data_IF_178831174005
#
_entry.id   IF_178831174005
#
_cell.length_a   1.000
_cell.length_b   1.000
_cell.length_c   1.000
_cell.angle_alpha   90.00
_cell.angle_beta   90.00
_cell.angle_gamma   90.00
#
_symmetry.space_group_name_H-M   'P 1'
#
loop_
_entity.id
_entity.type
_entity.pdbx_description
1 polymer ?
#
# COMPACT_ATOMS: atom_id res chain seq x y z
N UNK A 1 5.44 -7.81 -7.43
CA UNK A 1 5.45 -8.93 -6.57
C UNK A 1 6.26 -9.44 -5.83
N UNK A 2 6.28 -9.81 -4.53
CA UNK A 2 7.38 -10.65 -3.85
C UNK A 2 7.67 -11.88 -3.89
N UNK A 3 6.22 -12.76 -3.80
CA UNK A 3 6.24 -13.88 -4.39
C UNK A 3 5.59 -14.88 -5.60
N UNK A 4 6.62 -14.65 -6.15
CA UNK A 4 5.58 -15.98 -7.36
C UNK A 4 4.51 -16.27 -7.27
N UNK A 5 4.09 -16.74 -6.15
CA UNK A 5 2.91 -18.04 -6.03
C UNK A 5 1.51 -16.84 -5.68
N UNK A 6 1.64 -16.00 -5.26
CA UNK A 6 0.68 -14.71 -4.50
C UNK A 6 0.66 -13.46 -5.26
N UNK A 7 0.19 -13.62 -6.45
CA UNK A 7 0.43 -12.26 -7.28
C UNK A 7 -1.36 -11.87 -7.46
N UNK A 8 -1.47 -10.54 -8.00
CA UNK A 8 -2.66 -10.23 -8.03
C UNK A 8 -3.13 -10.43 -9.45
N UNK A 9 -2.23 -10.52 -10.36
CA UNK A 9 -2.46 -10.69 -11.68
C UNK A 9 -1.45 -11.28 -12.14
N UNK A 10 -1.98 -12.33 -14.14
CA UNK A 10 -0.70 -12.75 -14.37
C UNK A 10 -0.35 -11.74 -14.99
N UNK A 11 1.26 -11.38 -15.08
CA UNK A 11 2.19 -10.50 -15.94
C UNK A 11 2.65 -9.23 -14.83
N UNK A 12 2.02 -9.62 -14.02
CA UNK A 12 2.74 -8.87 -12.44
C UNK A 12 4.62 -9.00 -12.44
N UNK A 13 5.03 -7.75 -12.26
CA UNK A 13 6.52 -8.06 -12.36
C UNK A 13 6.98 -8.65 -10.84
N UNK A 14 7.70 -9.17 -11.10
CA UNK A 14 8.51 -10.04 -9.50
C UNK A 14 9.66 -10.10 -9.46
N UNK A 15 9.95 -9.76 -7.66
CA UNK A 15 11.21 -9.42 -7.18
C UNK A 15 11.15 -10.32 -6.14
N UNK A 16 11.35 -11.73 -6.62
CA UNK A 16 11.87 -13.12 -5.90
C UNK A 16 13.33 -13.68 -6.09
N UNK A 17 13.54 -14.39 -5.08
CA UNK A 17 14.91 -15.45 -4.91
C UNK A 17 15.06 -16.47 -5.70
N UNK A 18 13.64 -16.80 -6.35
CA UNK A 18 13.38 -18.33 -7.06
C UNK A 18 13.65 -18.01 -8.49
N UNK A 19 13.50 -17.04 -8.97
CA UNK A 19 13.31 -16.43 -10.31
C UNK A 19 14.20 -15.45 -10.71
N UNK A 20 15.49 -14.97 -9.44
CA UNK A 20 16.28 -13.74 -10.04
C UNK A 20 17.37 -14.53 -10.97
N UNK A 21 17.48 -13.47 -11.84
CA UNK A 21 18.42 -14.37 -12.60
C UNK A 21 19.15 -12.82 -14.20
N UNK A 22 20.19 -12.91 -14.31
CA UNK A 22 20.79 -11.91 -14.81
C UNK A 22 19.84 -11.46 -15.66
N UNK A 23 18.75 -11.84 -16.95
CA UNK A 23 17.56 -11.21 -17.65
C UNK A 23 17.09 -10.18 -16.85
N UNK A 24 16.83 -10.93 -15.90
CA UNK A 24 15.19 -10.24 -14.85
C UNK A 24 16.38 -8.91 -14.30
N UNK A 25 17.57 -9.31 -13.57
CA UNK A 25 18.24 -7.76 -13.45
C UNK A 25 18.47 -6.93 -14.42
N UNK A 26 18.87 -7.53 -15.33
CA UNK A 26 19.29 -5.93 -16.69
C UNK A 26 17.38 -5.51 -17.11
N UNK A 27 17.57 -6.01 -16.73
CA UNK A 27 14.79 -5.19 -17.20
C UNK A 27 15.23 -4.60 -15.95
N UNK A 28 15.11 -4.76 -15.12
CA UNK A 28 14.88 -3.64 -13.56
C UNK A 28 15.81 -2.75 -13.47
N UNK A 29 17.54 -3.19 -14.12
CA UNK A 29 18.38 -1.74 -14.01
C UNK A 29 17.75 -0.97 -15.48
N UNK A 30 17.28 -1.41 -16.36
CA UNK A 30 17.08 -0.36 -17.48
C UNK A 30 16.09 0.54 -17.25
N UNK A 31 15.07 -0.40 -16.49
CA UNK A 31 13.42 0.33 -15.99
C UNK A 31 14.20 1.40 -15.41
N UNK A 32 14.69 1.31 -14.36
CA UNK A 32 15.13 2.08 -12.88
C UNK A 32 15.87 3.29 -14.12
N UNK A 33 17.08 2.96 -14.47
CA UNK A 33 17.60 3.82 -15.09
C UNK A 33 17.09 4.53 -16.63
N UNK A 34 15.87 4.43 -17.08
CA UNK A 34 15.14 5.26 -18.09
C UNK A 34 14.03 5.90 -17.55
N UNK A 35 13.90 5.57 -16.20
CA UNK A 35 12.63 6.01 -15.53
C UNK A 35 13.21 7.37 -14.42
N UNK A 36 14.24 7.58 -14.19
CA UNK A 36 15.26 8.51 -13.61
C UNK A 36 16.35 8.76 -14.37
N UNK A 37 15.96 9.37 -15.90
CA UNK A 37 16.84 10.14 -16.65
C UNK A 37 16.69 11.54 -17.22
N UNK A 38 15.95 11.60 -16.32
CA UNK A 38 15.21 13.14 -16.09
C UNK A 38 15.25 13.89 -14.74
N UNK A 39 15.97 12.81 -13.77
CA UNK A 39 16.44 13.30 -12.45
C UNK A 39 15.28 12.95 -11.11
N UNK A 40 14.00 12.37 -11.50
CA UNK A 40 13.15 11.78 -11.04
C UNK A 40 13.85 10.43 -9.92
N UNK A 41 13.46 10.61 -8.65
CA UNK A 41 13.47 9.01 -7.86
C UNK A 41 12.44 8.17 -8.28
N UNK A 42 13.20 6.97 -8.23
CA UNK A 42 11.87 6.22 -8.53
C UNK A 42 12.24 4.59 -7.59
N UNK A 43 10.98 4.84 -6.79
CA UNK A 43 10.62 3.52 -5.73
C UNK A 43 9.86 2.94 -6.13
N UNK A 44 9.74 1.33 -5.50
CA UNK A 44 9.07 0.17 -6.53
C UNK A 44 8.04 -0.19 -5.39
N UNK A 45 6.75 -0.34 -5.66
CA UNK A 45 5.60 -1.14 -4.64
C UNK A 45 6.02 -2.08 -4.11
N UNK A 46 6.36 -2.90 -3.29
CA UNK A 46 6.76 -4.55 -2.96
C UNK A 46 4.81 -4.73 -2.09
N UNK A 47 4.60 -5.93 -2.92
CA UNK A 47 3.16 -6.44 -2.37
C UNK A 47 3.28 -7.70 -2.50
N UNK A 48 2.20 -8.49 -1.85
CA UNK A 48 1.86 -9.50 -1.74
C UNK A 48 0.20 -9.76 -1.40
N UNK A 49 -0.21 -10.46 -2.84
CA UNK A 49 -1.93 -10.40 -2.61
C UNK A 49 -2.37 -11.13 -1.56
N UNK A 50 -1.57 -11.86 -1.24
CA UNK A 50 -2.81 -12.80 0.14
C UNK A 50 -3.81 -13.62 -0.32
N UNK A 51 -4.73 -13.38 0.81
CA UNK A 51 -6.17 -13.86 -0.01
C UNK A 51 -7.00 -13.36 -0.97
N UNK A 52 -6.06 -12.01 -1.72
CA UNK A 52 -6.66 -11.75 -2.87
C UNK A 52 -5.94 -12.60 -4.14
N UNK A 53 -5.35 -13.48 -3.95
CA UNK A 53 -4.98 -14.07 -5.17
C UNK A 53 -5.62 -14.42 -5.78
N UNK A 54 -5.75 -14.24 -7.42
CA UNK A 54 -6.78 -15.00 -7.62
C UNK A 54 -6.81 -16.76 -8.06
N UNK A 55 -7.84 -17.43 -8.01
CA UNK A 55 -7.70 -19.37 -7.93
C UNK A 55 -7.18 -19.56 -9.50
N UNK A 56 -6.83 -18.67 -10.35
CA UNK A 56 -5.69 -19.30 -11.13
C UNK A 56 -4.55 -19.02 -11.60
N UNK A 57 -4.06 -18.44 -10.43
CA UNK A 57 -2.72 -18.36 -10.09
C UNK A 57 -2.65 -19.22 -8.71
N UNK A 58 -3.38 -18.80 -7.58
CA UNK A 58 -3.40 -20.06 -6.64
C UNK A 58 -4.41 -20.36 -6.24
N UNK A 59 -4.96 -21.76 -5.62
CA UNK A 59 -6.28 -22.13 -5.26
C UNK A 59 -5.98 -22.11 -3.75
N UNK A 60 -4.45 -22.14 -3.39
CA UNK A 60 -4.53 -22.10 -1.50
C UNK A 60 -3.31 -21.02 -1.35
N UNK A 61 -4.05 -19.77 -1.33
CA UNK A 61 -3.27 -18.66 -1.22
C UNK A 61 -2.61 -18.06 0.22
N UNK A 62 -1.51 -17.66 0.91
CA UNK A 62 -1.45 -17.21 2.28
C UNK A 62 -2.37 -16.58 2.42
N UNK A 63 -2.33 -16.07 3.64
CA UNK A 63 -3.24 -14.93 4.22
C UNK A 63 -2.80 -15.43 6.20
N UNK A 64 -3.11 -14.24 6.83
CA UNK A 64 -3.27 -13.89 8.31
C UNK A 64 -4.04 -15.10 8.87
N UNK A 65 -5.13 -15.06 8.24
CA UNK A 65 -6.32 -16.40 8.67
C UNK A 65 -6.96 -16.89 7.23
N UNK A 66 -7.68 -18.29 7.57
CA UNK A 66 -8.83 -18.96 6.77
C UNK A 66 -9.54 -18.34 6.40
N UNK A 67 -9.96 -16.72 6.65
CA UNK A 67 -10.80 -15.97 6.34
C UNK A 67 -11.10 -15.87 4.42
N UNK A 68 -11.98 -16.31 3.51
CA UNK A 68 -12.37 -16.38 2.22
C UNK A 68 -12.54 -14.64 1.94
N UNK A 69 -11.79 -14.54 0.75
CA UNK A 69 -12.00 -12.94 -0.15
C UNK A 69 -13.83 -13.27 -0.74
N UNK A 70 -14.62 -12.76 0.21
CA UNK A 70 -16.41 -12.77 -0.96
C UNK A 70 -16.14 -11.32 -1.67
N UNK A 71 -15.86 -12.04 -3.21
CA UNK A 71 -15.74 -10.27 -4.17
C UNK A 71 -16.62 -10.78 -5.34
N UNK A 72 -17.08 -9.85 -6.03
CA UNK A 72 -18.25 -10.07 -7.10
C UNK A 72 -16.98 -9.87 -8.63
N UNK A 73 -15.59 -9.44 -8.23
CA UNK A 73 -14.45 -8.91 -9.46
C UNK A 73 -13.32 -9.56 -9.63
N UNK A 74 -13.21 -10.78 -8.49
CA UNK A 74 -12.35 -11.35 -8.41
C UNK A 74 -12.36 -13.29 -7.63
N UNK A 75 -12.34 -13.99 -8.56
CA UNK A 75 -12.47 -15.33 -7.56
C UNK A 75 -11.31 -15.67 -7.47
N UNK A 76 -11.13 -15.25 -6.09
CA UNK A 76 -9.89 -15.95 -5.18
C UNK A 76 -9.61 -17.31 -4.74
N UNK A 77 -8.53 -17.64 -4.29
CA UNK A 77 -8.54 -18.70 -4.06
C UNK A 77 -8.64 -18.83 -2.72
N UNK A 78 -9.00 -19.92 -1.70
CA UNK A 78 -9.29 -20.21 -0.43
C UNK A 78 -8.03 -20.26 0.72
N UNK A 79 -7.71 -19.29 1.06
CA UNK A 79 -6.80 -18.58 1.72
C UNK A 79 -6.61 -19.63 3.03
N UNK A 80 -4.80 -20.37 3.25
CA UNK A 80 -4.37 -20.79 4.24
C UNK A 80 -3.27 -19.45 5.08
N UNK A 81 -3.87 -20.30 6.34
CA UNK A 81 -3.15 -19.50 7.68
C UNK A 81 -2.26 -19.71 7.38
N UNK A 82 -0.74 -18.45 7.83
CA UNK A 82 0.56 -18.72 7.87
C UNK A 82 0.70 -19.43 9.33
N UNK A 83 1.44 -20.37 9.30
CA UNK A 83 2.09 -20.98 10.18
C UNK A 83 3.17 -20.06 11.07
N UNK A 84 3.54 -19.89 12.43
CA UNK A 84 4.65 -18.88 13.04
C UNK A 84 6.12 -18.57 12.67
N UNK A 85 6.40 -20.29 12.00
CA UNK A 85 7.61 -20.79 11.81
C UNK A 85 7.64 -20.43 10.29
N UNK A 86 6.21 -20.27 9.25
CA UNK A 86 6.31 -19.93 7.80
C UNK A 86 6.51 -18.10 8.04
N UNK A 87 6.05 -17.53 9.21
CA UNK A 87 5.71 -15.88 8.64
C UNK A 87 7.26 -15.71 8.01
N UNK A 88 8.60 -15.83 8.53
CA UNK A 88 9.86 -14.99 8.59
C UNK A 88 10.51 -15.40 7.19
N UNK A 89 10.00 -16.82 6.58
CA UNK A 89 10.89 -17.43 5.58
C UNK A 89 9.94 -16.95 4.23
N UNK A 90 8.37 -17.00 4.66
CA UNK A 90 7.36 -17.11 3.65
C UNK A 90 6.71 -15.35 3.37
N UNK A 91 7.26 -14.55 4.59
CA UNK A 91 6.61 -12.99 3.89
C UNK A 91 8.04 -12.03 3.91
N UNK A 92 8.51 -12.24 5.80
CA UNK A 92 9.62 -11.37 5.58
C UNK A 92 10.55 -11.29 4.84
N UNK A 93 11.67 -12.64 4.73
CA UNK A 93 12.39 -12.76 4.05
C UNK A 93 12.03 -12.62 2.52
N UNK A 94 10.80 -12.67 2.13
CA UNK A 94 10.95 -12.07 0.64
C UNK A 94 10.95 -10.85 0.10
N UNK A 95 10.04 -9.97 1.44
CA UNK A 95 10.14 -8.53 0.89
C UNK A 95 11.57 -7.69 1.49
N UNK A 96 12.33 -8.46 1.93
CA UNK A 96 13.77 -8.53 2.15
C UNK A 96 14.33 -8.36 0.57
N UNK A 97 14.42 -9.33 0.00
CA UNK A 97 14.99 -9.77 -0.93
C UNK A 97 14.77 -9.15 -1.83
N UNK A 98 13.18 -8.57 -2.44
CA UNK A 98 12.99 -8.13 -3.26
C UNK A 98 13.04 -6.63 -2.40
N UNK A 99 13.47 -5.91 -1.61
CA UNK A 99 14.00 -4.40 -1.25
C UNK A 99 15.41 -4.34 -1.82
N UNK A 100 16.44 -5.09 -1.44
CA UNK A 100 17.35 -5.87 -1.95
C UNK A 100 17.82 -5.78 -3.53
N UNK A 101 17.05 -6.58 -4.23
CA UNK A 101 16.86 -6.64 -5.51
C UNK A 101 16.44 -5.13 -6.26
N UNK A 102 15.66 -4.39 -5.36
CA UNK A 102 15.00 -3.17 -6.07
C UNK A 102 16.25 -2.10 -5.90
N UNK A 103 16.92 -2.45 -4.51
CA UNK A 103 18.54 -1.25 -4.23
C UNK A 103 19.34 -1.91 -5.47
N UNK A 104 19.67 -3.11 -5.64
CA UNK A 104 21.29 -3.60 -6.30
C UNK A 104 20.70 -2.87 -8.62
N UNK A 105 19.47 -3.04 -8.20
CA UNK A 105 18.93 -2.32 -10.07
C UNK A 105 19.00 -1.54 -9.82
N UNK A 106 19.25 -0.24 -9.48
CA UNK A 106 18.76 1.14 -9.02
C UNK A 106 17.95 1.49 -8.65
N UNK A 107 17.05 1.15 -8.39
CA UNK A 107 16.29 1.72 -7.77
C UNK A 107 16.32 2.76 -6.50
N UNK A 108 15.70 4.13 -6.24
CA UNK A 108 15.97 4.99 -4.90
C UNK A 108 15.65 4.39 -3.65
N UNK A 109 14.30 3.44 -4.31
CA UNK A 109 13.47 2.82 -2.57
C UNK A 109 12.41 1.48 -3.03
N UNK A 110 12.01 1.24 -1.58
CA UNK A 110 10.87 0.23 -1.84
C UNK A 110 9.93 1.29 -0.98
N UNK A 111 8.41 0.75 -1.69
CA UNK A 111 7.29 1.07 -0.68
C UNK A 111 6.84 -0.46 -0.31
N UNK A 112 6.33 -0.36 1.07
CA UNK A 112 5.92 -1.58 1.26
C UNK A 112 4.41 -1.22 0.98
N UNK A 113 3.80 -2.49 0.54
CA UNK A 113 2.33 -2.21 0.77
C UNK A 113 1.39 -3.15 1.33
N UNK A 114 0.84 -2.52 2.34
CA UNK A 114 0.04 -2.52 3.52
C UNK A 114 -1.43 -1.96 3.30
N UNK A 115 -1.67 -2.12 2.23
CA UNK A 115 -3.11 -1.75 2.17
C UNK A 115 -3.87 -2.38 0.93
N UNK A 116 -5.42 -1.81 0.54
CA UNK A 116 -5.96 -2.29 -0.21
C UNK A 116 -6.54 -3.39 -0.13
N UNK A 117 -6.36 -4.50 1.39
CA UNK A 117 -6.23 -5.43 1.63
C UNK A 117 -5.56 -6.63 0.72
N UNK A 118 -4.46 -6.25 0.54
CA UNK A 118 -3.45 -7.44 0.30
C UNK A 118 -2.77 -7.99 1.33
N UNK A 119 -1.48 -8.40 1.59
CA UNK A 119 -1.23 -9.57 2.91
C UNK A 119 -1.27 -8.86 3.96
N UNK A 120 -0.32 -8.05 3.89
CA UNK A 120 -0.09 -6.75 5.47
C UNK A 120 -1.33 -5.69 5.72
N UNK A 121 -1.84 -5.39 4.70
CA UNK A 121 -3.37 -5.29 4.98
C UNK A 121 -4.22 -6.53 5.74
N UNK A 122 -3.97 -7.48 5.64
CA UNK A 122 -4.95 -8.33 6.01
C UNK A 122 -4.28 -8.37 7.62
N UNK A 123 -3.18 -8.88 7.72
CA UNK A 123 -2.46 -8.74 9.46
C UNK A 123 -3.31 -7.46 10.07
N UNK A 124 -3.36 -6.09 9.54
CA UNK A 124 -4.01 -4.55 10.07
C UNK A 124 -5.33 -4.92 10.31
N UNK A 125 -6.22 -5.88 9.27
CA UNK A 125 -7.88 -5.81 9.51
C UNK A 125 -8.08 -6.64 10.54
N UNK A 126 -8.77 -6.18 11.75
CA UNK A 126 -9.75 -7.38 12.34
C UNK A 126 -10.88 -7.98 11.90
N UNK A 127 -11.13 -7.55 10.63
CA UNK A 127 -11.72 -8.73 9.61
C UNK A 127 -11.52 -9.79 9.08
N UNK A 128 -9.93 -9.31 8.75
CA UNK A 128 -9.37 -10.50 7.89
C UNK A 128 -8.59 -11.35 9.25
N UNK A 129 -7.72 -10.47 10.21
CA UNK A 129 -6.91 -11.12 10.88
C UNK A 129 -7.50 -11.46 12.08
N UNK A 130 -7.91 -13.24 12.18
CA UNK A 130 -8.47 -13.56 13.50
C UNK A 130 -7.17 -14.61 14.31
N UNK A 131 -6.15 -14.26 14.35
CA UNK A 131 -5.42 -14.85 14.99
C UNK A 131 -5.23 -14.82 16.32
N UNK A 132 -4.94 -15.67 17.60
CA UNK A 132 -4.94 -15.18 19.17
C UNK A 132 -3.42 -15.58 19.44
N UNK A 133 -1.80 -15.34 18.49
CA UNK A 133 -0.91 -15.28 18.70
C UNK A 133 0.01 -13.90 18.92
N UNK A 134 1.24 -13.51 18.69
CA UNK A 134 1.98 -12.62 18.86
C UNK A 134 1.70 -11.70 17.41
N UNK A 135 0.94 -12.42 16.41
CA UNK A 135 0.26 -11.77 15.12
C UNK A 135 -0.93 -11.24 15.08
N UNK A 136 -1.63 -11.34 15.92
CA UNK A 136 -3.12 -11.18 15.90
C UNK A 136 -3.29 -10.18 17.44
N UNK A 137 -5.23 -9.94 17.42
CA UNK A 137 -5.41 -9.07 18.25
C UNK A 137 -5.14 -7.64 18.66
N UNK A 138 -4.35 -7.15 19.36
CA UNK A 138 -3.80 -6.00 19.50
C UNK A 138 -3.42 -5.57 18.46
N UNK A 139 -3.67 -3.55 18.16
CA UNK A 139 -2.68 -3.24 16.74
C UNK A 139 -1.75 -3.68 16.68
N UNK A 140 -1.19 -3.10 17.85
CA UNK A 140 0.64 -3.77 18.42
C UNK A 140 1.42 -4.93 17.71
N UNK A 141 0.54 -5.81 18.21
CA UNK A 141 0.63 -7.64 17.30
C UNK A 141 0.15 -7.51 15.82
N UNK A 142 -1.27 -6.87 15.32
CA UNK A 142 -1.41 -6.91 14.17
C UNK A 142 0.07 -6.16 13.42
N UNK A 143 0.49 -5.06 13.51
CA UNK A 143 1.67 -4.65 13.13
C UNK A 143 3.02 -5.07 13.09
N UNK A 144 2.92 -5.76 14.24
CA UNK A 144 4.18 -6.63 14.05
C UNK A 144 5.27 -7.25 13.14
N UNK A 145 4.43 -7.36 12.18
CA UNK A 145 5.14 -8.62 11.13
C UNK A 145 5.11 -7.13 9.99
N UNK A 146 4.87 -6.06 9.63
CA UNK A 146 5.38 -4.66 8.93
C UNK A 146 6.41 -4.06 9.51
N UNK A 147 6.56 -4.28 11.26
CA UNK A 147 7.74 -3.40 11.71
C UNK A 147 8.62 -4.35 11.20
N UNK A 148 9.00 -5.66 11.53
CA UNK A 148 9.80 -6.71 11.67
C UNK A 148 10.19 -7.06 9.95
N UNK A 149 9.31 -6.39 9.10
CA UNK A 149 9.87 -6.19 7.65
C UNK A 149 10.42 -5.23 7.56
N UNK A 150 10.26 -4.03 8.11
CA UNK A 150 10.89 -2.56 7.99
C UNK A 150 12.22 -2.93 8.34
N UNK A 151 12.01 -3.54 9.87
CA UNK A 151 13.58 -3.62 10.44
C UNK A 151 14.73 -4.34 9.75
N UNK A 152 14.19 -5.51 9.52
CA UNK A 152 14.83 -6.62 8.69
C UNK A 152 15.27 -5.66 7.11
N UNK A 153 14.56 -5.21 6.28
CA UNK A 153 14.77 -4.38 5.43
C UNK A 153 15.98 -3.36 5.34
N UNK A 154 16.11 -2.30 7.03
CA UNK A 154 16.62 -1.54 7.68
C UNK A 154 18.56 -2.62 7.95
N UNK A 155 18.41 -3.40 8.07
CA UNK A 155 19.41 -4.08 9.03
C UNK A 155 20.40 -4.43 7.51
N UNK A 156 19.39 -5.26 6.71
CA UNK A 156 20.59 -5.20 5.22
C UNK A 156 20.68 -3.92 4.34
N UNK A 157 20.13 -2.97 4.78
CA UNK A 157 20.03 -1.86 3.92
C UNK A 157 19.69 -0.71 5.00
N UNK A 158 20.82 -0.11 5.54
CA UNK A 158 21.16 0.98 6.61
C UNK A 158 20.41 2.20 6.09
N UNK A 159 19.75 3.03 6.79
CA UNK A 159 19.15 4.30 6.01
C UNK A 159 20.64 5.45 5.52
N UNK A 160 21.47 5.53 6.01
CA UNK A 160 23.06 6.11 5.62
C UNK A 160 23.21 5.70 3.99
N UNK A 161 22.68 4.29 3.68
CA UNK A 161 22.75 4.28 1.71
C UNK A 161 22.05 5.18 1.01
N UNK A 162 20.72 5.96 1.76
CA UNK A 162 20.35 6.56 1.31
C UNK A 162 18.58 6.12 0.46
N UNK A 163 18.68 4.82 0.64
CA UNK A 163 17.45 4.28 0.07
C UNK A 163 16.16 4.40 0.70
N UNK A 164 15.25 4.53 0.12
CA UNK A 164 14.23 4.98 1.11
C UNK A 164 13.22 3.73 1.06
N UNK A 165 12.44 3.77 2.50
CA UNK A 165 11.45 2.59 2.68
C UNK A 165 10.06 3.38 3.10
N UNK A 166 9.18 3.54 2.69
CA UNK A 166 7.67 3.91 2.53
C UNK A 166 6.96 2.48 3.01
N UNK A 167 6.28 3.30 3.08
CA UNK A 167 4.81 2.01 3.59
C UNK A 167 3.18 2.75 3.06
N UNK A 168 2.59 1.91 2.07
CA UNK A 168 0.97 2.25 1.87
C UNK A 168 0.14 2.08 2.82
N UNK A 169 -0.63 2.87 3.18
CA UNK A 169 -1.63 1.85 4.39
C UNK A 169 -3.27 2.44 4.24
N UNK A 170 -3.82 1.76 4.46
CA UNK A 170 -5.58 2.08 4.76
C UNK A 170 -5.75 3.11 5.55
N UNK A 171 -6.70 4.65 5.46
CA UNK A 171 -7.39 5.24 6.30
C UNK A 171 -8.58 5.22 6.86
N UNK A 172 -9.42 3.90 6.32
CA UNK A 172 -10.22 3.37 7.22
C UNK A 172 -10.72 1.99 6.46
N UNK A 173 -10.99 1.12 7.06
CA UNK A 173 -12.20 0.19 6.41
C UNK A 173 -13.66 -0.29 6.55
N UNK A 174 -14.21 0.65 5.67
CA UNK A 174 -15.49 0.46 5.99
C UNK A 174 -16.71 -0.53 6.29
N UNK A 175 -16.06 -1.64 6.59
CA UNK A 175 -16.63 -2.54 7.26
C UNK A 175 -16.94 -2.53 8.93
N UNK A 176 -17.81 -3.57 9.38
CA UNK A 176 -18.10 -3.67 10.49
C UNK A 176 -16.98 -4.54 10.75
N UNK A 177 -16.20 -3.64 12.42
CA UNK A 177 -14.92 -4.18 12.76
C UNK A 177 -13.80 -4.57 11.57
N UNK A 178 -13.51 -3.39 10.36
CA UNK A 178 -12.85 -3.06 10.17
C UNK A 178 -11.77 -1.91 10.70
N UNK A 179 -10.58 -1.30 9.67
CA UNK A 179 -9.95 -0.56 10.84
C UNK A 179 -10.52 0.98 11.06
N UNK A 180 -10.57 1.32 12.52
CA UNK A 180 -11.11 2.83 12.75
C UNK A 180 -10.19 3.39 12.47
N UNK A 181 -10.78 4.49 12.43
CA UNK A 181 -10.18 6.36 12.25
C UNK A 181 -8.91 5.94 14.03
N UNK A 182 -9.15 6.14 14.41
CA UNK A 182 -8.48 5.67 15.90
C UNK A 182 -7.55 4.76 15.76
N UNK A 183 -7.50 3.55 15.26
CA UNK A 183 -6.61 2.37 14.52
C UNK A 183 -6.10 3.11 13.25
N UNK A 184 -6.10 3.66 12.88
CA UNK A 184 -5.45 4.13 11.77
C UNK A 184 -4.61 5.75 11.91
N UNK A 185 -4.84 5.93 13.00
CA UNK A 185 -4.36 6.74 13.70
C UNK A 185 -3.01 6.44 14.23
N UNK A 186 -3.01 5.90 15.27
CA UNK A 186 -2.27 4.89 16.13
C UNK A 186 -1.34 4.00 15.26
N UNK A 187 -1.83 3.47 13.92
CA UNK A 187 -1.09 2.32 13.06
C UNK A 187 0.45 3.69 12.24
N UNK A 188 -0.45 5.22 12.02
CA UNK A 188 0.30 5.86 11.31
C UNK A 188 1.45 6.39 12.65
N UNK A 189 1.44 6.35 13.70
CA UNK A 189 1.97 6.76 14.67
C UNK A 189 2.81 5.73 14.92
N UNK A 190 2.84 4.18 14.50
CA UNK A 190 3.76 3.11 15.07
C UNK A 190 4.22 3.00 13.45
N UNK A 191 3.95 3.45 12.40
CA UNK A 191 4.65 3.78 11.10
C UNK A 191 6.00 4.98 11.47
N UNK A 192 4.93 5.60 11.86
CA UNK A 192 6.70 7.05 12.04
C UNK A 192 7.70 6.52 13.29
N UNK A 193 7.47 5.56 14.22
CA UNK A 193 8.08 5.28 15.29
C UNK A 193 9.07 4.66 14.64
N UNK A 194 8.39 3.39 13.91
CA UNK A 194 9.44 2.16 13.49
C UNK A 194 10.51 3.23 12.62
N UNK A 195 10.19 4.13 11.82
CA UNK A 195 11.17 5.38 11.19
C UNK A 195 10.96 4.86 9.29
N UNK A 196 9.75 4.37 8.90
CA UNK A 196 9.60 4.85 7.63
C UNK A 196 9.75 6.52 7.23
N UNK A 197 9.88 6.42 5.86
CA UNK A 197 10.87 7.63 5.35
C UNK A 197 9.48 8.71 4.89
N UNK A 198 8.52 7.78 4.59
CA UNK A 198 7.06 8.52 4.25
C UNK A 198 5.91 7.41 4.32
N UNK A 199 4.58 7.85 4.79
CA UNK A 199 3.56 6.90 4.60
C UNK A 199 2.65 7.52 3.68
N UNK A 200 1.83 6.50 2.73
CA UNK A 200 1.06 6.91 1.82
C UNK A 200 -0.17 6.59 2.18
N UNK A 201 -1.46 7.39 2.63
CA UNK A 201 -2.49 6.67 3.03
C UNK A 201 -3.32 6.39 1.53
N UNK A 202 -4.15 5.43 1.62
CA UNK A 202 -5.26 5.16 0.60
C UNK A 202 -6.27 4.75 1.41
N UNK A 203 -7.12 4.29 0.51
CA UNK A 203 -9.26 4.15 0.85
C UNK A 203 -9.37 2.75 0.06
N UNK A 204 -10.05 1.86 0.84
CA UNK A 204 -11.01 0.45 0.22
C UNK A 204 -10.34 -0.28 0.20
N UNK A 205 -11.08 -1.04 0.06
CA UNK A 205 -10.79 -2.55 -0.22
C UNK A 205 -11.62 -3.92 -1.48
N UNK A 206 -10.94 -4.96 -2.05
CA UNK A 206 -12.15 -5.63 -2.89
C UNK A 206 -12.93 -6.56 -2.41
N UNK A 207 -13.12 -6.68 -1.61
CA UNK A 207 -14.52 -7.56 -0.73
C UNK A 207 -15.76 -6.53 -0.45
N UNK A 208 -15.80 -5.07 -0.69
CA UNK A 208 -16.58 -4.45 -1.20
C UNK A 208 -15.85 -2.85 -1.79
N UNK A 209 -15.92 -3.64 -3.30
CA UNK A 209 -15.80 -2.83 -4.17
C UNK A 209 -16.66 -1.58 -4.27
N UNK A 210 -16.65 -0.37 -4.34
CA UNK A 210 -17.38 1.21 -4.38
C UNK A 210 -18.43 0.74 -5.68
N UNK A 211 -18.70 -0.17 -6.36
CA UNK A 211 -19.35 -0.13 -8.04
C UNK A 211 -20.44 -1.76 -7.37
N UNK A 212 -20.40 -2.29 -6.76
CA UNK A 212 -21.15 -3.93 -6.65
C UNK A 212 -22.56 -3.23 -5.81
N UNK A 213 -23.39 -2.64 -6.60
CA UNK A 213 -24.20 -1.60 -5.79
C UNK A 213 -25.69 -2.68 -5.25
N UNK A 214 -26.56 -2.10 -3.74
CA UNK A 214 -28.06 -2.43 -3.98
C UNK A 214 -28.84 -1.95 -3.48
N UNK A 215 -28.37 -0.91 -2.78
CA UNK A 215 -29.43 0.24 -2.96
C UNK A 215 -29.40 2.08 -2.98
N UNK A 216 -30.28 2.69 -3.23
CA UNK A 216 -30.30 4.02 -3.66
C UNK A 216 -29.42 4.85 -2.77
N UNK A 217 -29.49 4.79 -1.42
CA UNK A 217 -28.74 5.65 -0.43
C UNK A 217 -27.56 5.08 -0.17
N UNK A 218 -27.31 3.97 -0.59
CA UNK A 218 -26.04 3.44 -0.95
C UNK A 218 -24.81 4.47 -2.07
N UNK A 219 -25.76 4.42 -3.43
CA UNK A 219 -25.05 5.61 -4.35
C UNK A 219 -25.08 6.72 -3.92
N UNK A 220 -25.71 7.58 -2.99
CA UNK A 220 -25.37 8.90 -2.88
C UNK A 220 -24.17 9.24 -1.57
N UNK A 221 -24.21 7.80 -1.25
CA UNK A 221 -22.60 8.04 -0.18
C UNK A 221 -21.05 6.94 -1.12
N UNK A 222 -21.82 6.65 -2.08
CA UNK A 222 -20.78 6.09 -3.00
C UNK A 222 -20.59 6.95 -4.17
N UNK A 223 -20.93 8.20 -4.44
CA UNK A 223 -20.53 9.47 -5.64
C UNK A 223 -19.39 10.25 -4.71
N UNK A 224 -19.19 9.74 -3.80
CA UNK A 224 -17.97 10.84 -2.60
C UNK A 224 -17.08 9.37 -2.50
N UNK A 225 -16.59 8.16 -2.97
CA UNK A 225 -15.81 7.17 -3.43
C UNK A 225 -15.41 6.86 -4.58
N UNK A 226 -16.01 7.60 -5.74
CA UNK A 226 -15.02 7.46 -7.28
C UNK A 226 -14.31 8.80 -6.94
N UNK A 227 -14.74 10.05 -6.18
CA UNK A 227 -13.58 10.93 -5.71
C UNK A 227 -12.47 10.83 -4.89
N UNK A 228 -12.48 9.41 -3.99
CA UNK A 228 -11.74 9.34 -3.16
C UNK A 228 -10.28 8.28 -3.33
N UNK A 229 -10.99 7.36 -4.65
CA UNK A 229 -10.04 6.49 -4.96
C UNK A 229 -9.16 7.28 -5.95
N UNK A 230 -9.23 8.20 -6.65
CA UNK A 230 -8.42 8.94 -7.72
C UNK A 230 -7.11 9.88 -6.84
N UNK A 231 -7.37 9.72 -5.53
CA UNK A 231 -6.84 11.01 -4.49
C UNK A 231 -6.18 11.94 -3.69
N UNK A 232 -4.81 10.03 -3.80
CA UNK A 232 -4.16 10.44 -2.28
C UNK A 232 -2.76 10.17 -2.36
N UNK A 233 -2.05 11.28 -2.08
CA UNK A 233 -0.39 11.55 -2.71
C UNK A 233 -0.10 12.26 -1.59
N UNK A 234 0.55 11.66 -0.33
CA UNK A 234 1.99 12.06 0.50
C UNK A 234 1.47 12.73 1.57
N UNK A 235 1.90 11.69 2.71
CA UNK A 235 2.09 12.44 4.42
C UNK A 235 3.14 13.10 4.39
N UNK A 236 2.70 14.36 5.40
CA UNK A 236 3.44 15.18 5.62
C UNK A 236 4.75 14.89 6.29
N UNK A 237 5.85 15.38 5.87
CA UNK A 237 6.95 15.37 6.79
C UNK A 237 6.79 15.76 7.98
N UNK A 238 5.44 16.50 8.74
CA UNK A 238 5.24 16.96 10.06
C UNK A 238 4.99 15.80 11.11
N UNK A 239 6.05 15.45 12.13
CA UNK A 239 5.99 14.78 13.36
C UNK A 239 4.19 14.74 13.87
N UNK A 240 4.16 13.41 14.34
CA UNK A 240 2.64 13.67 15.07
C UNK A 240 2.58 14.75 16.13
N UNK A 241 3.54 14.88 16.63
CA UNK A 241 3.16 15.91 17.77
C UNK A 241 2.73 17.38 17.56
N UNK A 242 3.00 17.47 15.97
CA UNK A 242 2.41 18.92 14.99
C UNK A 242 0.87 18.50 14.60
N UNK A 243 0.65 17.44 14.35
CA UNK A 243 -0.51 17.63 13.53
C UNK A 243 -1.65 17.27 14.41
N UNK A 244 -2.54 18.13 13.84
CA UNK A 244 -4.04 18.55 14.66
C UNK A 244 -4.71 17.29 14.34
N UNK A 245 -4.85 17.00 13.02
CA UNK A 245 -5.33 15.99 12.44
C UNK A 245 -4.36 15.01 11.74
N UNK A 246 -4.65 13.98 11.23
CA UNK A 246 -3.98 13.43 10.60
C UNK A 246 -3.78 13.17 9.01
N UNK A 247 -5.10 14.35 8.47
CA UNK A 247 -5.17 15.34 7.36
C UNK A 247 -4.98 16.09 7.36
N UNK A 248 -3.82 16.96 8.32
CA UNK A 248 -3.21 18.51 7.97
C UNK A 248 -2.55 18.27 6.39
N UNK A 249 -2.18 18.91 6.03
CA UNK A 249 -1.73 19.34 4.76
C UNK A 249 -2.45 18.38 3.15
N UNK A 250 -3.14 17.62 3.75
CA UNK A 250 -3.65 16.95 3.19
C UNK A 250 -5.05 16.77 2.77
N UNK A 251 -6.11 16.43 2.16
CA UNK A 251 -7.13 16.44 1.94
C UNK A 251 -7.81 15.74 3.20
N UNK A 252 -8.79 16.37 4.14
CA UNK A 252 -10.01 15.66 4.87
C UNK A 252 -10.73 15.26 4.15
N UNK A 253 -11.30 14.19 3.32
CA UNK A 253 -12.54 13.38 2.53
C UNK A 253 -12.88 13.29 3.59
N UNK A 254 -13.34 13.28 4.88
CA UNK A 254 -14.52 12.83 5.19
C UNK A 254 -15.12 14.21 5.68
N UNK A 255 -14.67 14.94 5.39
CA UNK A 255 -15.85 16.03 5.64
C UNK A 255 -16.40 16.64 3.89
N UNK A 256 -17.57 17.04 3.48
CA UNK A 256 -18.07 17.26 2.82
C UNK A 256 -17.26 18.36 1.69
N UNK A 257 -17.13 19.26 2.84
CA UNK A 257 -16.68 20.24 2.09
C UNK A 257 -15.64 20.87 1.95
N UNK A 258 -14.88 19.95 2.42
CA UNK A 258 -13.37 19.62 1.77
C UNK A 258 -13.53 18.86 0.52
N UNK A 259 -13.71 17.71 0.14
CA UNK A 259 -13.69 17.03 -1.16
C UNK A 259 -14.40 17.89 -1.88
N UNK A 260 -15.26 19.08 -1.79
CA UNK A 260 -15.57 19.47 -2.77
C UNK A 260 -14.06 20.71 -2.89
N UNK A 261 -13.52 21.20 -2.08
CA UNK A 261 -12.47 21.79 -2.19
C UNK A 261 -11.27 21.25 -2.79
N UNK A 262 -10.78 19.92 -2.14
CA UNK A 262 -10.13 18.92 -3.06
C UNK A 262 -10.12 18.40 -4.89
N UNK A 263 -11.64 18.32 -5.00
CA UNK A 263 -12.21 18.12 -6.48
C UNK A 263 -11.52 19.48 -7.07
N UNK A 264 -11.75 20.32 -6.63
CA UNK A 264 -11.72 21.96 -7.29
C UNK A 264 -10.10 21.53 -7.80
N UNK A 265 -9.05 21.17 -6.46
CA UNK A 265 -7.83 21.47 -6.58
C UNK A 265 -7.51 20.04 -7.65
N UNK A 266 -7.73 19.10 -7.65
CA UNK A 266 -7.44 18.11 -8.60
C UNK A 266 -7.77 18.39 -10.16
N UNK A 267 -9.26 18.63 -10.73
CA UNK A 267 -9.36 19.27 -11.43
C UNK A 267 -8.48 20.09 -12.82
N UNK A 268 -7.96 21.13 -11.70
CA UNK A 268 -6.90 22.06 -12.50
C UNK A 268 -5.42 21.24 -12.76
N UNK A 269 -5.09 20.45 -11.54
CA UNK A 269 -4.22 19.57 -11.14
C UNK A 269 -4.02 18.28 -12.80
N UNK A 270 -5.25 17.91 -13.21
CA UNK A 270 -5.21 17.06 -13.66
C UNK A 270 -5.18 17.58 -15.46
N UNK A 271 -5.99 19.10 -15.75
CA UNK A 271 -5.75 19.11 -16.65
C UNK A 271 -4.32 19.95 -17.03
N UNK A 272 -3.76 20.28 -15.90
CA UNK A 272 -2.06 20.62 -15.94
C UNK A 272 -1.08 19.19 -16.52
N UNK A 273 -1.27 18.26 -15.98
CA UNK A 273 -0.95 16.75 -16.09
C UNK A 273 -0.96 16.25 -17.41
N UNK A 274 -2.64 16.34 -17.94
CA UNK A 274 -2.70 16.11 -19.31
C UNK A 274 -2.06 16.96 -20.21
N UNK A 275 -2.11 18.59 -20.21
CA UNK A 275 -1.63 19.29 -20.82
C UNK A 275 0.05 18.98 -20.98
N UNK A 276 0.73 18.56 -19.93
CA UNK A 276 2.17 17.96 -19.78
C UNK A 276 2.36 17.04 -20.36
N UNK A 277 1.16 15.80 -20.59
CA UNK A 277 1.75 14.83 -20.80
C UNK A 277 1.40 14.90 -22.53
N UNK A 278 0.64 16.07 -23.10
CA UNK A 278 0.17 16.16 -24.25
C UNK A 278 1.42 16.96 -25.20
N UNK A 279 2.74 17.38 -24.25
CA UNK A 279 3.78 18.22 -24.58
C UNK A 279 4.87 16.76 -24.17
N UNK A 280 4.83 15.72 -24.06
CA UNK A 280 5.78 15.04 -23.02
C UNK A 280 6.66 15.65 -22.57
N UNK A 281 6.26 16.80 -21.66
CA UNK A 281 7.11 17.22 -20.54
C UNK A 281 6.84 16.58 -19.46
N UNK A 282 7.56 16.18 -18.56
CA UNK A 282 7.71 15.44 -17.22
C UNK A 282 6.79 17.07 -16.13
N UNK A 283 6.39 15.87 -15.48
CA UNK A 283 5.76 16.74 -14.44
C UNK A 283 6.69 16.73 -12.96
N UNK A 284 6.92 18.12 -12.51
CA UNK A 284 7.84 18.27 -11.69
C UNK A 284 7.36 19.32 -10.05
N UNK A 285 8.26 18.81 -9.45
CA UNK A 285 7.86 19.31 -8.14
C UNK A 285 6.72 18.86 -7.11
N UNK A 286 6.46 19.38 -6.18
CA UNK A 286 5.33 19.12 -5.09
C UNK A 286 4.14 19.79 -5.61
N UNK A 287 3.34 19.37 -5.29
CA UNK A 287 1.76 19.65 -5.60
C UNK A 287 1.29 19.81 -4.17
N UNK A 288 1.57 21.26 -3.74
CA UNK A 288 1.20 21.64 -2.91
C UNK A 288 -0.51 21.57 -2.42
N UNK A 289 -1.15 21.00 -1.89
CA UNK A 289 -2.40 21.62 -1.15
C UNK A 289 -3.14 22.28 0.28
N UNK A 290 -4.02 22.68 0.29
CA UNK A 290 -3.81 23.24 1.57
C UNK A 290 -5.79 23.30 2.17
N UNK A 291 -5.66 22.35 2.93
CA UNK A 291 -7.11 22.06 3.26
C UNK A 291 -7.97 23.10 4.01
N UNK A 292 -9.12 22.77 3.79
CA UNK A 292 -10.01 23.97 4.45
C UNK A 292 -10.01 24.21 6.25
N UNK A 293 -9.37 23.38 6.97
CA UNK A 293 -9.66 23.37 8.32
C UNK A 293 -8.03 23.03 8.72
#
# INVERSE_FOLDING_TARGET
>A
MVDPRHLESAGNPIMCKENDSSLLRRAFSALARVSKKDGALVIVQLSHAGRQTPISVNDHPFSCSDVPLESCMIKAGEPIPLGLDQIKAEVIDRFVYAAKMARDTGFDGAQIHAAHGYLLSQFLSLTTNKRTDEYGGSLENRFRIIREIFEAIREEIPAKTGFVVGIKANSVEFQKDGLSTEDAKEACAMMEECGFDFVELSGGNLAKPAWCHERESSKKREAYFIELAEKMGQMSKRPLSELQSVCDDIADLSNPEEVKNFLKFIAVITREIEKMNSERKPVFGRISYSNLY
#
